data_IF_153538870488
#
_entry.id   IF_153538870488
#
_cell.length_a   1.000
_cell.length_b   1.000
_cell.length_c   1.000
_cell.angle_alpha   90.00
_cell.angle_beta   90.00
_cell.angle_gamma   90.00
#
_symmetry.space_group_name_H-M   'P 1'
#
loop_
_entity.id
_entity.type
_entity.pdbx_description
1 polymer ?
#
# COMPACT_ATOMS: atom_id res chain seq x y z
N UNK A 1 -6.22 -13.10 -46.64
CA UNK A 1 -6.50 -14.76 -45.98
C UNK A 1 -4.69 -15.47 -45.58
N UNK A 2 -4.68 -15.80 -44.59
CA UNK A 2 -3.44 -16.18 -43.92
C UNK A 2 -4.26 -16.69 -42.89
N UNK A 3 -4.61 -17.81 -43.08
CA UNK A 3 -5.24 -19.36 -41.90
C UNK A 3 -4.15 -19.51 -41.10
N UNK A 4 -3.81 -19.01 -39.82
CA UNK A 4 -3.16 -19.72 -39.05
C UNK A 4 -3.57 -21.00 -38.34
N UNK A 5 -3.27 -21.84 -38.92
CA UNK A 5 -3.05 -23.05 -38.67
C UNK A 5 -2.71 -22.89 -37.17
N UNK A 6 -3.43 -23.61 -35.74
CA UNK A 6 -3.28 -23.86 -34.81
C UNK A 6 -2.69 -25.28 -34.64
N UNK A 7 -1.43 -25.56 -34.46
CA UNK A 7 -0.77 -26.71 -34.85
C UNK A 7 -1.60 -27.83 -33.66
N UNK A 8 -1.70 -29.00 -34.03
CA UNK A 8 -2.26 -30.01 -32.92
C UNK A 8 -1.60 -30.19 -32.07
N UNK A 9 -0.32 -29.92 -31.71
CA UNK A 9 0.86 -29.81 -30.91
C UNK A 9 0.15 -28.94 -29.46
N UNK A 10 -0.31 -27.77 -30.11
CA UNK A 10 -0.34 -26.58 -29.03
C UNK A 10 -2.11 -27.50 -28.09
N UNK A 11 -3.06 -28.19 -29.08
CA UNK A 11 -4.05 -28.51 -28.43
C UNK A 11 -4.10 -29.51 -27.86
N UNK A 12 -2.85 -30.47 -27.70
CA UNK A 12 -2.68 -32.00 -27.02
C UNK A 12 -1.85 -30.98 -25.71
N UNK A 13 -1.36 -30.15 -25.41
CA UNK A 13 -0.53 -29.48 -23.95
C UNK A 13 -1.88 -29.04 -23.47
N UNK A 14 -2.33 -28.27 -24.21
CA UNK A 14 -3.67 -27.50 -23.31
C UNK A 14 -4.82 -28.44 -23.22
N UNK A 15 -4.78 -29.53 -23.49
CA UNK A 15 -5.69 -30.89 -22.98
C UNK A 15 -4.95 -31.22 -22.09
N UNK A 16 -3.85 -32.07 -21.94
CA UNK A 16 -3.28 -32.49 -21.03
C UNK A 16 -3.03 -31.55 -19.65
N UNK A 17 -3.34 -30.05 -19.59
CA UNK A 17 -2.99 -29.72 -18.24
C UNK A 17 -4.28 -29.32 -18.24
N UNK A 18 -5.41 -29.12 -19.07
CA UNK A 18 -6.79 -29.08 -18.34
C UNK A 18 -7.35 -30.32 -17.74
N UNK A 19 -6.80 -31.24 -17.63
CA UNK A 19 -6.66 -32.62 -17.56
C UNK A 19 -6.09 -32.52 -16.19
N UNK A 20 -5.02 -32.63 -15.85
CA UNK A 20 -4.40 -32.35 -14.51
C UNK A 20 -4.81 -31.44 -13.50
N UNK A 21 -5.24 -30.30 -14.08
CA UNK A 21 -6.28 -29.35 -13.25
C UNK A 21 -7.04 -30.04 -12.61
N UNK A 22 -8.48 -30.71 -13.96
CA UNK A 22 -9.62 -31.11 -13.71
C UNK A 22 -9.68 -32.14 -12.44
N UNK A 23 -8.66 -33.17 -12.21
CA UNK A 23 -7.82 -34.00 -11.56
C UNK A 23 -8.33 -33.32 -9.90
N UNK A 24 -7.65 -32.27 -9.45
CA UNK A 24 -7.80 -31.45 -8.11
C UNK A 24 -9.24 -30.73 -7.59
N UNK A 25 -9.98 -30.39 -8.96
CA UNK A 25 -11.20 -30.05 -8.65
C UNK A 25 -11.89 -31.42 -8.28
N UNK A 26 -12.24 -32.35 -9.22
CA UNK A 26 -12.75 -33.84 -9.08
C UNK A 26 -12.63 -34.36 -7.50
N UNK A 27 -11.65 -34.10 -6.88
CA UNK A 27 -11.00 -34.66 -5.73
C UNK A 27 -11.59 -33.76 -4.50
N UNK A 28 -12.14 -32.72 -4.73
CA UNK A 28 -12.78 -31.97 -3.73
C UNK A 28 -14.54 -32.16 -4.12
N UNK A 29 -15.04 -33.36 -4.57
CA UNK A 29 -16.47 -33.77 -4.83
C UNK A 29 -16.38 -35.43 -4.14
N UNK A 30 -15.51 -35.91 -3.77
CA UNK A 30 -14.96 -37.59 -2.91
C UNK A 30 -15.68 -37.65 -1.80
N UNK A 31 -16.65 -38.51 -2.09
CA UNK A 31 -17.69 -38.70 -0.60
C UNK A 31 -16.76 -39.11 0.74
N UNK A 32 -15.73 -39.74 0.63
CA UNK A 32 -14.44 -39.29 2.22
C UNK A 32 -13.96 -38.11 2.14
N UNK A 33 -14.62 -37.72 3.32
CA UNK A 33 -14.23 -36.22 3.93
C UNK A 33 -12.46 -36.25 3.75
N UNK A 34 -11.64 -37.36 4.23
CA UNK A 34 -10.58 -37.27 4.11
C UNK A 34 -9.62 -37.47 3.10
N UNK A 35 -10.32 -37.93 1.78
CA UNK A 35 -9.96 -37.76 0.40
C UNK A 35 -10.36 -35.98 0.13
N UNK A 36 -11.03 -35.48 0.34
CA UNK A 36 -11.58 -34.30 0.11
C UNK A 36 -10.50 -33.22 1.14
N UNK A 37 -10.10 -33.45 2.22
CA UNK A 37 -8.69 -33.14 2.97
C UNK A 37 -7.47 -32.83 2.09
N UNK A 38 -7.18 -34.33 1.82
CA UNK A 38 -6.31 -34.61 1.09
C UNK A 38 -5.73 -34.17 -0.46
N UNK A 39 -7.22 -34.12 -1.23
CA UNK A 39 -7.41 -33.01 -2.24
C UNK A 39 -7.09 -31.87 -2.18
N UNK A 40 -7.46 -31.06 -0.90
CA UNK A 40 -6.91 -29.60 -0.71
C UNK A 40 -5.74 -29.11 -0.51
N UNK A 41 -5.66 -30.19 0.03
CA UNK A 41 -4.14 -29.97 0.25
C UNK A 41 -2.63 -30.39 -1.11
N UNK A 42 -3.44 -31.06 -1.52
CA UNK A 42 -2.96 -31.38 -2.84
C UNK A 42 -2.42 -29.99 -3.55
N UNK A 43 -3.90 -29.85 -3.78
CA UNK A 43 -4.72 -28.33 -4.46
C UNK A 43 -3.50 -27.29 -3.99
N UNK A 44 -3.39 -26.92 -2.93
CA UNK A 44 -3.05 -25.97 -2.05
C UNK A 44 -1.57 -25.84 -2.87
N UNK A 45 -0.69 -27.23 -2.57
CA UNK A 45 0.97 -27.33 -2.96
C UNK A 45 1.27 -27.06 -4.72
N UNK A 46 -0.35 -27.29 -5.02
CA UNK A 46 -0.28 -27.36 -6.91
C UNK A 46 0.07 -25.98 -7.10
N UNK A 47 -0.80 -25.10 -6.39
CA UNK A 47 -0.82 -23.12 -6.98
C UNK A 47 0.27 -22.61 -6.30
N UNK A 48 1.05 -23.32 -5.49
CA UNK A 48 2.31 -22.47 -4.88
C UNK A 48 3.05 -22.04 -5.95
N UNK A 49 3.24 -20.48 -6.24
CA UNK A 49 4.49 -20.04 -7.57
C UNK A 49 3.71 -20.38 -9.37
N UNK A 50 2.43 -20.76 -9.27
CA UNK A 50 2.04 -21.44 -10.41
C UNK A 50 0.86 -20.80 -10.47
N UNK A 51 0.85 -19.30 -11.67
CA UNK A 51 -0.23 -18.33 -11.73
C UNK A 51 -1.24 -19.25 -12.85
N UNK A 52 -0.49 -20.18 -13.39
CA UNK A 52 -1.41 -20.66 -14.71
C UNK A 52 -2.38 -21.61 -14.23
N UNK A 53 -1.69 -22.49 -13.05
CA UNK A 53 -2.52 -23.33 -12.28
C UNK A 53 -3.67 -22.86 -11.43
N UNK A 54 -3.53 -21.64 -11.16
CA UNK A 54 -4.03 -20.99 -9.73
C UNK A 54 -5.49 -20.39 -11.26
N UNK A 55 -5.10 -19.92 -12.44
CA UNK A 55 -6.34 -19.36 -13.34
C UNK A 55 -7.10 -20.55 -13.90
N UNK A 56 -6.64 -21.68 -13.80
CA UNK A 56 -6.76 -22.79 -14.45
C UNK A 56 -8.20 -23.67 -13.49
N UNK A 57 -7.51 -23.76 -12.17
CA UNK A 57 -8.66 -23.91 -11.21
C UNK A 57 -9.84 -23.37 -10.92
N UNK A 58 -9.76 -21.68 -11.26
CA UNK A 58 -10.59 -20.85 -11.14
C UNK A 58 -12.17 -20.78 -12.36
N UNK A 59 -11.22 -20.87 -13.50
CA UNK A 59 -12.34 -21.35 -14.15
C UNK A 59 -13.18 -22.96 -14.16
N UNK A 60 -12.07 -23.71 -13.72
CA UNK A 60 -13.11 -25.20 -13.74
C UNK A 60 -13.92 -25.44 -12.17
N UNK A 61 -14.26 -23.74 -11.81
CA UNK A 61 -15.21 -24.01 -10.71
C UNK A 61 -14.40 -24.52 -9.36
N UNK A 62 -13.46 -24.85 -8.86
CA UNK A 62 -12.54 -24.72 -7.62
C UNK A 62 -13.44 -24.00 -6.68
N UNK A 63 -13.71 -21.99 -6.69
CA UNK A 63 -14.00 -21.37 -6.12
C UNK A 63 -15.26 -21.52 -5.21
N UNK A 64 -16.67 -21.95 -6.14
CA UNK A 64 -17.51 -22.34 -5.47
C UNK A 64 -17.43 -23.15 -4.74
N UNK A 65 -16.91 -24.44 -5.46
CA UNK A 65 -16.54 -25.81 -4.32
C UNK A 65 -15.76 -25.24 -3.13
N UNK A 66 -14.70 -24.62 -2.92
CA UNK A 66 -13.70 -24.47 -1.68
C UNK A 66 -14.83 -23.93 -0.88
N UNK A 67 -15.33 -23.02 -1.40
CA UNK A 67 -16.71 -22.12 -0.17
C UNK A 67 -17.76 -23.03 -0.06
N UNK A 68 -18.50 -23.40 -0.39
CA UNK A 68 -18.94 -24.77 0.18
C UNK A 68 -18.88 -25.68 1.31
N UNK A 69 -17.48 -25.98 0.79
CA UNK A 69 -17.23 -27.03 2.04
C UNK A 69 -16.29 -25.93 3.44
N UNK A 70 -16.21 -24.73 2.88
CA UNK A 70 -15.65 -23.40 3.96
C UNK A 70 -16.76 -23.69 5.20
N UNK A 71 -18.38 -23.36 4.29
CA UNK A 71 -19.62 -22.94 5.10
C UNK A 71 -19.48 -24.39 5.53
N UNK A 72 -19.97 -25.64 5.06
CA UNK A 72 -20.33 -26.82 5.64
C UNK A 72 -20.03 -27.39 7.29
N UNK A 73 -21.23 -27.08 7.79
CA UNK A 73 -21.07 -27.71 9.60
C UNK A 73 -20.04 -28.76 9.91
N UNK A 74 -20.88 -29.76 9.00
CA UNK A 74 -19.98 -30.81 8.98
C UNK A 74 -18.77 -31.51 8.34
N UNK A 75 -17.81 -30.06 7.36
CA UNK A 75 -16.29 -30.36 7.73
C UNK A 75 -15.44 -29.29 8.57
N UNK A 76 -14.48 -30.69 8.66
CA UNK A 76 -13.48 -30.33 10.07
C UNK A 76 -12.69 -28.89 10.02
N UNK A 77 -12.60 -28.28 10.75
CA UNK A 77 -11.79 -27.22 11.13
C UNK A 77 -10.86 -27.23 9.93
N UNK A 78 -9.67 -28.26 9.99
CA UNK A 78 -8.14 -28.31 9.33
C UNK A 78 -9.08 -28.12 7.78
N UNK A 79 -10.43 -28.67 7.39
CA UNK A 79 -10.81 -28.78 6.10
C UNK A 79 -11.36 -27.33 5.83
N UNK A 80 -11.70 -26.63 6.60
CA UNK A 80 -12.29 -25.19 6.44
C UNK A 80 -10.98 -24.76 6.12
N UNK A 81 -10.11 -24.71 7.41
CA UNK A 81 -8.91 -23.95 7.36
C UNK A 81 -7.89 -23.72 5.92
N UNK A 82 -7.99 -25.44 5.23
CA UNK A 82 -6.84 -25.26 4.04
C UNK A 82 -7.91 -24.88 3.07
N UNK A 83 -9.06 -25.13 2.79
CA UNK A 83 -9.38 -24.17 1.96
C UNK A 83 -9.66 -22.95 1.99
N UNK A 84 -9.36 -22.07 3.24
CA UNK A 84 -9.37 -20.81 3.05
C UNK A 84 -7.75 -20.52 2.92
N UNK A 85 -7.04 -21.13 2.66
CA UNK A 85 -5.45 -21.19 2.43
C UNK A 85 -5.59 -21.18 1.10
N UNK A 86 -5.86 -22.03 0.12
CA UNK A 86 -5.95 -22.62 -0.87
C UNK A 86 -7.21 -21.44 -1.46
N UNK A 87 -7.94 -20.33 -1.12
CA UNK A 87 -8.42 -19.27 -1.87
C UNK A 87 -7.57 -18.04 -1.63
N UNK A 88 -6.99 -18.08 -0.45
CA UNK A 88 -5.89 -16.92 -0.63
C UNK A 88 -4.73 -17.12 -1.49
N UNK A 89 -4.15 -18.19 -1.66
CA UNK A 89 -3.34 -18.28 -3.06
C UNK A 89 -4.01 -18.21 -4.17
N UNK A 90 -5.20 -18.52 -4.19
CA UNK A 90 -5.82 -18.30 -5.56
C UNK A 90 -5.57 -16.61 -6.00
N UNK A 91 -5.93 -15.73 -5.04
CA UNK A 91 -6.41 -14.45 -5.02
C UNK A 91 -5.25 -13.57 -4.76
N UNK A 92 -3.64 -14.62 -4.87
CA UNK A 92 -2.38 -14.02 -4.92
C UNK A 92 -1.54 -13.99 -6.11
N UNK A 93 -2.60 -14.62 -7.63
CA UNK A 93 -2.19 -14.73 -8.85
C UNK A 93 -2.06 -13.43 -9.68
N UNK A 94 -3.74 -12.67 -10.17
CA UNK A 94 -3.65 -11.91 -10.83
C UNK A 94 -4.63 -11.11 -10.29
N UNK A 95 -5.33 -9.71 -10.85
CA UNK A 95 -6.05 -9.09 -10.46
C UNK A 95 -7.47 -10.00 -11.05
N UNK A 96 -7.42 -10.39 -12.26
CA UNK A 96 -8.68 -11.06 -12.55
C UNK A 96 -9.05 -12.11 -11.79
N UNK A 97 -8.01 -13.20 -11.19
CA UNK A 97 -8.49 -14.36 -10.34
C UNK A 97 -9.42 -13.43 -8.88
N UNK A 98 -8.83 -12.30 -8.61
CA UNK A 98 -9.42 -11.53 -7.42
C UNK A 98 -11.08 -10.99 -7.88
N UNK A 99 -11.01 -10.24 -8.90
CA UNK A 99 -12.46 -10.92 -9.71
C UNK A 99 -13.03 -11.63 -9.60
N UNK A 100 -12.96 -12.89 -10.23
CA UNK A 100 -13.56 -14.43 -10.10
C UNK A 100 -14.13 -14.46 -8.66
N UNK A 101 -13.22 -14.24 -7.60
CA UNK A 101 -13.29 -15.13 -6.23
C UNK A 101 -14.39 -13.90 -6.09
N UNK A 102 -14.06 -12.55 -5.98
CA UNK A 102 -15.61 -11.44 -5.81
C UNK A 102 -16.90 -11.72 -6.40
N UNK A 103 -16.74 -12.10 -7.61
CA UNK A 103 -18.24 -12.97 -8.45
C UNK A 103 -18.78 -13.91 -7.87
N UNK A 104 -17.42 -14.92 -6.74
CA UNK A 104 -18.08 -15.60 -6.17
C UNK A 104 -18.65 -15.84 -4.33
N UNK A 105 -19.07 -14.38 -4.48
CA UNK A 105 -19.64 -14.05 -3.04
C UNK A 105 -18.62 -14.26 -1.73
N UNK A 106 -16.93 -13.99 -2.06
CA UNK A 106 -15.99 -14.79 -1.18
C UNK A 106 -16.09 -14.14 0.31
N UNK A 107 -16.16 -12.73 0.06
CA UNK A 107 -15.72 -11.50 1.09
C UNK A 107 -16.84 -11.86 2.52
N UNK A 108 -18.27 -12.28 2.38
CA UNK A 108 -18.79 -12.53 3.53
C UNK A 108 -19.06 -13.53 3.58
N UNK A 109 -18.54 -14.65 2.99
CA UNK A 109 -17.95 -15.98 3.47
C UNK A 109 -17.00 -15.94 4.65
N UNK A 110 -16.04 -15.69 4.14
CA UNK A 110 -14.54 -15.11 5.31
C UNK A 110 -14.83 -14.34 6.39
N UNK A 111 -15.57 -13.40 6.05
CA UNK A 111 -16.37 -13.10 7.37
C UNK A 111 -17.04 -13.38 8.36
N UNK A 112 -17.97 -14.25 7.62
CA UNK A 112 -18.38 -15.30 8.76
C UNK A 112 -17.72 -16.49 9.72
N UNK A 113 -16.72 -16.95 8.51
CA UNK A 113 -15.27 -17.44 9.25
C UNK A 113 -14.66 -16.82 10.27
N UNK A 114 -15.05 -15.63 10.51
CA UNK A 114 -13.96 -14.93 11.43
C UNK A 114 -14.87 -15.17 12.76
N UNK A 115 -16.35 -15.37 12.91
CA UNK A 115 -16.68 -15.84 14.19
C UNK A 115 -16.84 -17.32 15.02
N UNK A 116 -15.58 -17.89 14.26
CA UNK A 116 -14.99 -19.29 14.23
C UNK A 116 -14.23 -19.10 16.01
N UNK A 117 -14.50 -19.81 16.62
CA UNK A 117 -13.55 -19.88 17.58
C UNK A 117 -11.79 -20.36 17.30
N UNK A 118 -11.48 -21.15 16.64
CA UNK A 118 -10.21 -21.70 16.06
C UNK A 118 -9.44 -20.52 15.32
N UNK A 119 -8.45 -20.17 15.99
CA UNK A 119 -7.68 -18.84 15.68
C UNK A 119 -7.11 -19.29 14.59
N UNK A 120 -6.41 -20.43 13.93
CA UNK A 120 -5.75 -21.01 12.97
C UNK A 120 -6.94 -20.64 11.27
N UNK A 121 -7.89 -21.01 11.69
CA UNK A 121 -9.04 -21.04 10.92
C UNK A 121 -9.19 -19.08 10.70
N UNK A 122 -9.48 -18.58 11.60
CA UNK A 122 -9.99 -17.13 11.77
C UNK A 122 -8.08 -16.67 10.88
N UNK A 123 -7.02 -16.59 11.03
CA UNK A 123 -6.11 -16.47 10.53
C UNK A 123 -5.74 -16.48 8.99
N UNK A 124 -6.06 -17.75 8.76
CA UNK A 124 -6.24 -18.07 7.61
C UNK A 124 -7.57 -17.46 6.64
N UNK A 125 -8.75 -16.80 6.93
CA UNK A 125 -9.75 -16.06 6.44
C UNK A 125 -9.46 -14.64 6.41
N UNK A 126 -8.50 -14.07 7.91
CA UNK A 126 -8.31 -12.64 7.26
C UNK A 126 -6.62 -12.76 6.13
N UNK A 127 -6.16 -14.05 6.34
CA UNK A 127 -4.98 -13.80 5.25
C UNK A 127 -5.68 -13.96 3.95
N UNK A 128 -6.26 -14.42 3.83
CA UNK A 128 -7.63 -14.62 2.35
C UNK A 128 -8.14 -12.92 2.52
N UNK A 129 -8.35 -12.62 3.03
CA UNK A 129 -9.64 -11.49 3.23
C UNK A 129 -8.32 -9.92 2.85
N UNK A 130 -7.25 -9.92 3.52
CA UNK A 130 -5.88 -8.72 3.61
C UNK A 130 -5.59 -8.89 2.01
N UNK A 131 -5.76 -10.03 1.23
CA UNK A 131 -5.10 -10.84 -0.11
C UNK A 131 -6.42 -9.69 -0.98
N UNK A 132 -7.10 -9.84 -0.77
CA UNK A 132 -8.08 -9.42 -1.52
C UNK A 132 -8.66 -7.86 -1.40
N UNK A 133 -8.77 -7.90 -0.24
CA UNK A 133 -9.05 -6.00 0.18
C UNK A 133 -7.55 -5.36 -0.07
N UNK A 134 -6.07 -5.67 -0.34
CA UNK A 134 -5.21 -5.23 -0.98
C UNK A 134 -5.43 -4.96 -2.26
N UNK A 135 -6.29 -5.89 -3.12
CA UNK A 135 -6.04 -5.54 -4.60
C UNK A 135 -6.49 -4.25 -4.87
N UNK A 136 -6.74 -4.04 -6.07
CA UNK A 136 -6.60 -2.04 -6.89
C UNK A 136 -8.22 -2.44 -7.63
N UNK A 137 -8.65 -3.76 -7.67
CA UNK A 137 -10.02 -4.46 -8.12
C UNK A 137 -11.00 -4.36 -7.29
N UNK A 138 -10.75 -4.67 -5.90
CA UNK A 138 -11.81 -4.33 -4.80
C UNK A 138 -11.88 -3.55 -4.36
N UNK A 139 -13.32 -3.16 -4.54
CA UNK A 139 -14.14 -2.10 -3.57
C UNK A 139 -13.71 -1.82 -2.15
N UNK A 140 -13.07 -1.01 -1.54
CA UNK A 140 -12.93 -0.68 -0.39
C UNK A 140 -14.05 -0.56 0.55
N UNK A 141 -15.37 0.11 0.22
CA UNK A 141 -17.19 -0.30 0.60
C UNK A 141 -17.03 -1.46 1.25
N UNK A 142 -16.97 -2.22 0.47
CA UNK A 142 -17.34 -3.79 1.33
C UNK A 142 -16.75 -4.22 2.41
N UNK A 143 -15.74 -3.46 2.72
CA UNK A 143 -15.54 -3.56 4.53
C UNK A 143 -16.30 -2.78 5.24
N UNK A 144 -16.94 -2.12 4.63
CA UNK A 144 -18.28 -0.52 5.65
C UNK A 144 -19.58 -0.94 5.45
N UNK A 145 -19.63 -1.76 4.55
CA UNK A 145 -21.42 -2.49 4.37
C UNK A 145 -22.31 -2.96 5.24
N UNK A 146 -21.50 -3.47 6.46
CA UNK A 146 -22.16 -4.27 7.40
C UNK A 146 -21.32 -3.54 8.45
N UNK A 147 -22.30 -3.07 9.43
CA UNK A 147 -21.57 -1.99 10.82
C UNK A 147 -20.97 -2.79 11.73
N UNK A 148 -21.47 -4.52 11.54
CA UNK A 148 -20.74 -5.23 12.44
C UNK A 148 -19.15 -5.85 12.38
N UNK A 149 -18.54 -5.28 10.75
CA UNK A 149 -17.51 -6.21 10.37
C UNK A 149 -16.07 -5.19 11.54
N UNK A 150 -16.65 -3.54 11.54
CA UNK A 150 -15.13 -2.97 11.86
C UNK A 150 -15.32 -2.85 13.10
N UNK A 151 -16.28 -3.17 14.25
CA UNK A 151 -16.13 -3.76 15.95
C UNK A 151 -15.60 -5.17 15.85
N UNK A 152 -16.20 -5.87 15.20
CA UNK A 152 -15.27 -7.30 15.37
C UNK A 152 -14.16 -7.36 14.83
N UNK A 153 -13.70 -7.12 13.85
CA UNK A 153 -12.20 -6.90 13.40
C UNK A 153 -11.39 -6.25 14.66
N UNK A 154 -11.61 -4.88 14.92
CA UNK A 154 -10.95 -4.79 16.21
C UNK A 154 -10.88 -5.18 17.90
N UNK A 155 -11.94 -6.17 18.15
CA UNK A 155 -11.81 -7.00 18.95
C UNK A 155 -10.74 -8.44 18.49
N UNK A 156 -10.52 -8.66 17.71
CA UNK A 156 -9.48 -10.01 16.78
C UNK A 156 -7.99 -9.13 17.22
N UNK A 157 -7.96 -7.88 17.14
CA UNK A 157 -6.46 -7.57 17.08
C UNK A 157 -5.58 -7.94 18.49
N UNK A 158 -6.65 -8.55 19.50
CA UNK A 158 -6.18 -9.02 20.92
C UNK A 158 -5.54 -10.32 20.68
N UNK A 159 -5.83 -11.12 19.38
CA UNK A 159 -5.55 -12.51 19.29
C UNK A 159 -4.26 -13.33 18.77
N UNK A 160 -3.78 -12.43 18.36
CA UNK A 160 -2.70 -13.64 17.75
C UNK A 160 -1.65 -11.59 17.02
N UNK A 161 -0.52 -11.72 16.46
CA UNK A 161 0.35 -11.32 15.82
C UNK A 161 0.15 -11.73 14.17
N UNK A 162 -0.36 -12.61 13.99
CA UNK A 162 -1.19 -12.65 12.87
C UNK A 162 -2.30 -11.78 12.42
N UNK A 163 -3.47 -12.02 13.30
CA UNK A 163 -4.28 -10.78 13.34
C UNK A 163 -4.00 -9.23 13.19
N UNK A 164 -2.96 -9.07 14.25
CA UNK A 164 -2.44 -7.55 14.52
C UNK A 164 -2.20 -7.02 13.24
N UNK A 165 -1.42 -8.05 12.20
CA UNK A 165 -0.88 -8.14 11.29
C UNK A 165 -1.99 -7.36 9.51
N UNK A 166 -3.03 -8.11 9.51
CA UNK A 166 -3.62 -8.50 8.52
C UNK A 166 -4.73 -7.55 8.77
N UNK A 167 -5.04 -7.58 10.16
CA UNK A 167 -6.42 -6.33 10.44
C UNK A 167 -5.66 -4.76 10.04
N UNK A 168 -4.69 -4.34 10.56
CA UNK A 168 -3.79 -3.19 10.27
C UNK A 168 -3.73 -2.78 8.95
N UNK A 169 -3.29 -4.09 8.14
CA UNK A 169 -3.23 -4.03 7.03
C UNK A 169 -4.73 -3.53 5.78
N UNK A 170 -5.66 -4.79 6.12
CA UNK A 170 -7.23 -3.97 5.62
C UNK A 170 -7.34 -2.71 5.91
N UNK A 171 -7.17 -2.42 7.19
CA UNK A 171 -7.84 -0.88 7.83
C UNK A 171 -6.97 0.30 6.97
N UNK A 172 -5.52 0.24 6.39
CA UNK A 172 -4.60 0.94 6.09
C UNK A 172 -4.74 1.22 4.99
N UNK A 173 -5.25 0.11 4.24
CA UNK A 173 -5.67 0.48 2.83
C UNK A 173 -6.84 0.86 2.23
N UNK A 174 -8.08 0.02 3.50
CA UNK A 174 -9.36 0.86 3.09
C UNK A 174 -9.76 1.50 3.75
N UNK A 175 -9.53 2.52 4.22
CA UNK A 175 -9.42 4.03 4.37
C UNK A 175 -8.86 5.08 3.88
N UNK A 176 -9.56 5.56 2.66
CA UNK A 176 -9.78 6.27 1.87
C UNK A 176 -10.24 7.64 1.47
N UNK A 177 -10.95 7.98 2.94
CA UNK A 177 -11.53 9.12 3.01
C UNK A 177 -12.31 9.59 4.53
N UNK A 178 -12.81 10.46 4.70
CA UNK A 178 -13.26 11.13 6.23
C UNK A 178 -13.98 10.17 6.59
N UNK A 179 -15.13 9.57 5.86
CA UNK A 179 -16.05 8.48 6.45
C UNK A 179 -15.22 7.48 7.22
N UNK A 180 -14.51 6.99 6.44
CA UNK A 180 -13.45 5.84 6.44
C UNK A 180 -12.62 6.32 7.67
N UNK A 181 -12.27 7.32 7.83
CA UNK A 181 -11.44 7.50 9.40
C UNK A 181 -12.50 7.46 10.21
N UNK A 182 -13.66 8.46 10.39
CA UNK A 182 -14.55 8.54 11.47
C UNK A 182 -14.83 6.92 11.62
N UNK A 183 -15.41 6.06 10.94
CA UNK A 183 -15.80 5.08 11.35
C UNK A 183 -14.41 4.39 12.19
N UNK A 184 -13.15 4.11 11.77
CA UNK A 184 -12.53 3.20 12.55
C UNK A 184 -12.18 4.12 14.09
N UNK A 185 -12.42 5.55 13.49
CA UNK A 185 -11.87 6.48 14.91
C UNK A 185 -12.63 5.90 16.26
N UNK A 186 -14.38 6.22 15.68
CA UNK A 186 -15.65 5.81 16.43
C UNK A 186 -15.28 4.58 17.13
N UNK A 187 -14.92 3.36 16.25
CA UNK A 187 -14.69 1.75 17.04
C UNK A 187 -13.34 1.56 17.45
N UNK A 188 -12.37 2.72 18.19
CA UNK A 188 -11.53 2.96 18.74
C UNK A 188 -10.36 2.22 18.05
N UNK A 189 -10.17 2.53 17.05
CA UNK A 189 -8.76 2.37 16.38
C UNK A 189 -7.43 2.88 17.17
N UNK A 190 -7.55 3.94 17.17
CA UNK A 190 -6.45 4.74 18.28
C UNK A 190 -5.91 3.78 19.18
N UNK A 191 -6.99 4.07 20.54
CA UNK A 191 -6.51 2.60 21.47
C UNK A 191 -6.74 1.19 21.45
N UNK A 192 -6.84 0.88 20.41
CA UNK A 192 -6.62 -0.54 19.81
C UNK A 192 -5.11 -0.73 18.71
N UNK A 193 -4.54 0.07 18.30
CA UNK A 193 -3.85 -0.18 17.39
C UNK A 193 -2.47 0.36 18.20
N UNK A 194 -2.31 1.80 18.73
CA UNK A 194 -1.18 2.33 19.21
C UNK A 194 -0.06 1.53 20.20
N UNK A 195 -0.66 0.40 20.98
CA UNK A 195 0.81 -0.36 21.49
C UNK A 195 0.67 -1.06 20.76
N UNK A 196 0.79 -1.21 19.57
CA UNK A 196 1.01 -2.39 18.47
C UNK A 196 2.22 -1.36 17.98
N UNK A 197 2.75 -0.61 18.25
CA UNK A 197 3.64 0.45 17.60
C UNK A 197 5.02 0.05 18.42
N UNK A 198 5.16 -0.91 19.73
CA UNK A 198 6.13 -1.15 20.46
C UNK A 198 5.59 -2.76 19.96
N UNK A 199 5.31 -3.36 19.55
CA UNK A 199 5.39 -4.85 19.38
C UNK A 199 6.67 -5.26 18.87
N UNK A 200 6.72 -6.33 19.07
CA UNK A 200 8.01 -6.97 19.08
C UNK A 200 8.26 -7.71 17.29
N UNK A 201 7.05 -7.51 16.54
CA UNK A 201 7.03 -8.08 15.32
C UNK A 201 7.38 -6.67 14.58
N UNK A 202 8.51 -6.76 13.75
CA UNK A 202 8.51 -5.77 12.63
C UNK A 202 7.27 -5.44 11.82
N UNK A 203 6.85 -6.05 11.07
CA UNK A 203 5.63 -6.24 10.47
C UNK A 203 4.64 -5.69 10.94
N UNK A 204 4.15 -6.39 12.25
CA UNK A 204 3.01 -5.93 13.17
C UNK A 204 3.48 -3.79 13.21
N UNK A 205 4.55 -3.61 13.94
CA UNK A 205 4.57 -2.15 13.77
C UNK A 205 5.01 -1.32 12.20
N UNK A 206 5.21 -1.82 11.67
CA UNK A 206 5.24 -1.06 10.41
C UNK A 206 3.14 -1.43 9.86
N UNK A 207 2.52 -2.20 9.74
CA UNK A 207 1.10 -2.08 9.63
C UNK A 207 0.33 -1.01 10.90
N UNK A 208 0.86 -1.16 11.84
CA UNK A 208 0.41 0.28 13.13
C UNK A 208 0.35 1.27 12.29
N UNK A 209 1.70 1.74 11.75
CA UNK A 209 2.51 3.11 11.59
C UNK A 209 1.93 3.37 10.37
N UNK A 210 1.26 2.50 9.78
CA UNK A 210 0.44 2.73 7.87
C UNK A 210 -0.99 3.72 8.31
N UNK A 211 -1.65 2.59 9.53
CA UNK A 211 -3.21 2.82 9.99
C UNK A 211 -2.74 4.60 10.39
N UNK A 212 -1.84 4.95 11.56
CA UNK A 212 -2.02 5.89 11.97
C UNK A 212 -1.82 7.45 10.72
N UNK A 213 -0.95 6.59 9.13
CA UNK A 213 -0.72 7.88 8.45
C UNK A 213 -1.72 8.52 7.88
N UNK A 214 -2.82 6.32 7.61
CA UNK A 214 -4.25 7.36 7.14
C UNK A 214 -4.81 7.82 7.64
N UNK A 215 -4.90 7.41 9.17
CA UNK A 215 -6.25 8.76 10.01
C UNK A 215 -5.67 9.79 10.15
N UNK A 216 -4.15 10.46 10.37
CA UNK A 216 -4.03 11.69 10.32
C UNK A 216 -4.39 12.33 9.35
N UNK A 217 -4.27 11.76 7.91
CA UNK A 217 -4.02 12.43 6.72
C UNK A 217 -5.61 13.81 6.79
N UNK A 218 -5.16 14.98 6.12
CA UNK A 218 -6.59 15.96 6.52
C UNK A 218 -7.26 15.58 7.42
N UNK A 219 -6.93 15.13 8.84
CA UNK A 219 -8.14 15.13 9.79
C UNK A 219 -7.61 15.62 11.21
N UNK A 220 -8.09 17.07 11.51
CA UNK A 220 -7.47 17.58 12.33
C UNK A 220 -8.03 17.12 13.57
N UNK A 221 -9.09 16.03 13.77
CA UNK A 221 -9.66 16.08 14.93
C UNK A 221 -9.07 14.47 15.51
N UNK A 222 -8.86 14.26 14.44
CA UNK A 222 -7.91 12.44 14.98
C UNK A 222 -6.08 12.97 15.00
N UNK A 223 -5.87 13.94 14.39
CA UNK A 223 -4.36 14.17 14.62
C UNK A 223 -4.35 15.12 16.08
N UNK A 224 -5.39 15.99 16.36
CA UNK A 224 -5.13 16.28 17.77
C UNK A 224 -5.50 15.98 18.87
N UNK A 225 -6.27 14.37 18.75
CA UNK A 225 -6.39 13.25 19.54
C UNK A 225 -4.91 12.33 19.49
N UNK A 226 -4.22 12.12 18.30
CA UNK A 226 -2.98 11.42 18.40
C UNK A 226 -2.01 12.20 19.74
N UNK A 227 -1.27 13.37 19.45
CA UNK A 227 -0.43 14.48 20.02
C UNK A 227 -0.63 13.62 21.71
N UNK A 228 -1.58 13.48 22.32
CA UNK A 228 -1.62 13.20 23.52
C UNK A 228 -1.78 11.77 24.22
N UNK A 229 -2.09 10.55 22.82
CA UNK A 229 -1.77 9.23 23.17
C UNK A 229 -0.80 8.67 23.77
N UNK A 230 -0.63 7.69 24.97
CA UNK A 230 0.36 7.32 25.59
C UNK A 230 0.47 6.07 25.09
N UNK A 231 1.54 5.66 25.06
CA UNK A 231 2.16 4.29 24.73
C UNK A 231 3.09 4.09 25.75
N UNK A 232 3.21 3.08 26.82
CA UNK A 232 4.39 2.69 27.26
C UNK A 232 4.37 3.76 28.27
N UNK A 233 3.96 4.75 28.73
CA UNK A 233 4.52 6.33 29.47
C UNK A 233 5.01 7.20 28.63
N UNK A 234 5.04 7.21 27.02
CA UNK A 234 5.51 8.13 26.54
C UNK A 234 4.53 8.69 24.91
N UNK A 235 5.23 9.66 24.84
CA UNK A 235 3.62 10.38 23.49
C UNK A 235 4.21 9.76 22.57
N UNK A 236 2.66 9.45 21.29
CA UNK A 236 2.81 9.24 20.31
C UNK A 236 3.82 9.86 19.15
N UNK A 237 3.34 11.67 19.17
CA UNK A 237 4.76 11.92 18.08
C UNK A 237 6.25 11.70 18.51
N UNK A 238 6.05 11.81 19.88
CA UNK A 238 8.28 10.69 20.02
C UNK A 238 8.42 9.60 20.33
N UNK A 239 7.52 8.73 20.13
CA UNK A 239 7.26 7.67 19.32
C UNK A 239 8.02 7.39 17.86
N UNK A 240 7.25 8.01 17.02
CA UNK A 240 7.18 8.93 15.73
C UNK A 240 8.81 9.67 15.45
N UNK A 241 9.16 10.19 16.17
CA UNK A 241 10.53 10.75 16.30
C UNK A 241 11.99 10.18 16.05
N UNK A 242 11.08 8.74 17.24
CA UNK A 242 12.62 7.57 17.54
C UNK A 242 12.22 6.81 16.25
N UNK A 243 11.35 6.90 15.27
CA UNK A 243 11.09 5.70 13.90
C UNK A 243 12.05 6.46 13.12
N UNK A 244 11.93 7.86 12.51
CA UNK A 244 12.85 8.95 12.25
C UNK A 244 14.92 8.50 11.97
N UNK A 245 14.85 7.86 13.12
CA UNK A 245 16.58 7.27 13.46
C UNK A 245 17.20 6.99 12.25
N UNK A 246 18.30 7.41 11.61
CA UNK A 246 19.10 6.34 10.68
C UNK A 246 19.16 5.33 10.55
N UNK A 247 19.26 4.93 11.63
CA UNK A 247 18.96 3.17 12.13
C UNK A 247 18.04 2.27 11.51
N UNK A 248 16.84 2.98 11.43
CA UNK A 248 15.49 2.31 11.48
C UNK A 248 15.30 2.08 9.70
N UNK A 249 14.85 0.86 9.42
CA UNK A 249 14.25 0.94 7.85
C UNK A 249 13.66 2.06 7.34
N UNK A 250 13.63 2.17 5.70
CA UNK A 250 13.72 3.28 5.13
C UNK A 250 12.02 3.65 5.08
N UNK A 251 11.41 2.39 4.71
CA UNK A 251 9.55 2.23 5.62
C UNK A 251 9.54 3.13 6.48
N UNK A 252 9.99 2.31 7.44
CA UNK A 252 9.47 3.09 8.85
C UNK A 252 9.80 4.52 8.97
N UNK A 253 10.90 5.08 8.46
CA UNK A 253 11.58 6.38 8.43
C UNK A 253 10.42 7.42 7.92
N UNK A 254 10.45 7.10 6.49
CA UNK A 254 9.71 7.72 5.85
C UNK A 254 7.67 7.36 6.05
N UNK A 255 7.18 6.42 6.37
CA UNK A 255 5.42 6.30 7.43
C UNK A 255 5.45 7.53 8.36
N UNK A 256 6.54 7.21 9.37
CA UNK A 256 6.69 8.08 10.57
C UNK A 256 6.54 9.30 9.93
N UNK A 257 7.45 10.19 9.40
CA UNK A 257 7.76 11.13 9.07
C UNK A 257 6.38 11.74 8.04
N UNK A 258 5.57 10.83 7.75
CA UNK A 258 4.15 11.28 7.08
C UNK A 258 3.15 11.21 8.30
N UNK A 259 3.09 10.49 9.33
CA UNK A 259 2.33 10.93 10.29
C UNK A 259 2.65 11.92 11.04
N UNK A 260 3.74 12.13 11.03
CA UNK A 260 4.10 14.19 12.03
C UNK A 260 3.83 15.04 10.76
N UNK A 261 4.18 15.22 9.73
CA UNK A 261 3.89 15.48 8.55
C UNK A 261 2.54 15.93 8.68
N UNK A 262 1.48 15.24 8.61
CA UNK A 262 0.31 14.93 8.49
C UNK A 262 -0.65 15.68 9.57
N UNK A 263 -0.44 15.06 11.30
CA UNK A 263 -0.30 15.86 12.15
C UNK A 263 -0.02 17.32 12.18
N UNK A 264 1.13 17.65 11.52
CA UNK A 264 1.35 18.93 11.46
C UNK A 264 0.35 20.34 10.44
N UNK A 265 0.43 19.79 9.37
CA UNK A 265 -0.25 20.02 8.60
C UNK A 265 -1.79 20.21 9.18
N UNK A 266 -2.66 19.21 9.83
CA UNK A 266 -3.61 19.42 10.69
C UNK A 266 -3.87 20.36 11.71
N UNK A 267 -2.80 21.12 12.26
CA UNK A 267 -2.46 22.08 13.37
C UNK A 267 -2.13 21.37 14.40
N UNK A 268 -2.14 20.28 14.55
CA UNK A 268 -1.85 19.38 15.93
C UNK A 268 -0.32 19.50 16.30
N UNK A 269 0.38 19.63 15.51
CA UNK A 269 1.97 20.04 15.95
C UNK A 269 2.24 21.50 15.59
N UNK A 270 2.83 22.27 16.27
CA UNK A 270 3.39 23.35 15.67
C UNK A 270 4.65 23.41 14.35
N UNK A 271 4.14 24.34 13.64
CA UNK A 271 5.34 24.37 12.80
C UNK A 271 6.82 24.61 12.63
N UNK A 272 6.99 25.23 14.24
CA UNK A 272 7.98 25.57 14.46
C UNK A 272 8.64 24.28 15.57
N UNK A 273 7.92 23.34 15.53
CA UNK A 273 7.94 22.63 16.86
C UNK A 273 9.59 21.29 16.33
N UNK A 274 10.19 21.07 16.99
CA UNK A 274 11.81 20.64 17.13
C UNK A 274 11.66 19.47 16.77
N UNK A 275 10.22 18.84 16.84
CA UNK A 275 9.87 17.47 15.72
C UNK A 275 10.14 17.34 14.62
N UNK A 276 9.22 18.80 13.56
CA UNK A 276 9.41 18.69 12.89
C UNK A 276 10.22 19.49 12.67
N UNK A 277 11.13 20.64 12.25
CA UNK A 277 12.04 21.50 11.69
C UNK A 277 13.01 20.35 11.87
N UNK A 278 13.71 19.94 13.01
CA UNK A 278 15.05 19.18 13.29
C UNK A 278 15.21 17.82 13.39
N UNK A 279 13.73 17.25 13.00
CA UNK A 279 13.66 15.66 13.02
C UNK A 279 13.02 15.20 11.26
N UNK A 280 11.87 15.98 11.42
CA UNK A 280 10.89 15.44 10.09
C UNK A 280 11.30 16.17 8.87
N UNK A 281 11.19 17.60 8.56
CA UNK A 281 12.09 18.01 7.25
C UNK A 281 13.21 17.44 7.28
N UNK A 282 14.29 17.33 7.85
CA UNK A 282 15.74 16.45 7.73
C UNK A 282 15.44 15.60 7.14
N UNK A 283 14.72 14.63 7.68
CA UNK A 283 14.63 13.07 7.26
C UNK A 283 14.17 12.88 5.85
N UNK A 284 12.96 13.64 5.64
CA UNK A 284 12.33 13.92 4.44
C UNK A 284 13.32 14.23 3.04
N UNK A 285 14.04 15.38 3.63
CA UNK A 285 15.63 15.90 2.62
C UNK A 285 16.30 14.59 2.26
N UNK A 286 16.91 13.98 3.36
CA UNK A 286 17.74 12.57 2.95
C UNK A 286 16.93 11.74 2.01
N UNK A 287 15.62 11.57 2.28
CA UNK A 287 14.80 10.98 1.32
C UNK A 287 14.80 10.94 -0.68
N UNK A 288 15.07 12.51 -0.56
CA UNK A 288 15.71 13.20 -1.97
C UNK A 288 16.38 12.65 -2.51
N UNK A 289 17.57 12.03 -1.84
CA UNK A 289 18.79 11.83 -2.04
C UNK A 289 18.98 10.71 -3.17
N UNK A 290 19.94 10.86 -4.22
CA UNK A 290 20.17 10.10 -5.37
C UNK A 290 20.33 8.86 -4.79
N UNK A 291 20.98 8.62 -3.72
CA UNK A 291 20.97 7.16 -3.39
C UNK A 291 20.12 6.63 -2.93
N UNK A 292 18.82 7.09 -2.80
CA UNK A 292 17.47 6.08 -2.50
C UNK A 292 16.86 5.40 -3.45
N UNK A 293 16.07 4.87 -3.71
CA UNK A 293 15.31 4.67 -4.76
C UNK A 293 14.39 5.42 -5.24
N UNK A 294 13.74 5.39 -6.09
CA UNK A 294 13.29 6.27 -7.23
C UNK A 294 12.00 6.09 -5.79
N UNK A 295 11.08 5.15 -5.84
CA UNK A 295 10.01 5.42 -4.76
C UNK A 295 10.28 6.05 -3.94
N UNK A 296 11.10 5.56 -3.08
CA UNK A 296 11.13 6.62 -2.13
C UNK A 296 11.74 7.86 -2.14
N UNK A 297 12.36 8.46 -3.03
CA UNK A 297 12.59 9.88 -3.72
C UNK A 297 11.28 10.35 -3.99
N UNK A 298 10.42 10.09 -4.84
CA UNK A 298 9.32 10.45 -5.08
C UNK A 298 8.46 10.63 -4.01
N UNK A 299 8.32 9.86 -3.06
CA UNK A 299 7.57 9.82 -1.95
C UNK A 299 7.96 10.84 -0.85
N UNK A 300 9.41 10.66 -0.73
CA UNK A 300 10.18 11.48 -0.16
C UNK A 300 9.77 13.34 -0.32
N UNK A 301 9.80 13.71 -1.37
CA UNK A 301 9.84 14.55 -1.98
C UNK A 301 8.04 15.52 -2.11
N UNK A 302 7.22 14.71 -2.64
CA UNK A 302 5.78 14.72 -2.21
C UNK A 302 5.11 14.90 -0.79
N UNK A 303 6.03 14.07 0.14
CA UNK A 303 5.80 14.26 1.40
C UNK A 303 6.25 15.55 2.09
N UNK A 304 7.46 16.05 1.51
CA UNK A 304 8.21 17.24 1.88
C UNK A 304 7.52 18.38 1.75
N UNK A 305 6.98 18.26 0.07
CA UNK A 305 6.21 19.83 -0.36
C UNK A 305 4.70 19.52 0.43
N UNK A 306 4.32 19.04 0.70
CA UNK A 306 3.18 18.87 1.42
C UNK A 306 3.49 19.70 2.87
N UNK A 307 4.20 19.04 3.40
CA UNK A 307 4.98 19.35 4.99
C UNK A 307 4.83 21.62 4.27
N UNK A 308 5.54 21.60 3.58
CA UNK A 308 6.11 23.18 4.12
C UNK A 308 5.49 24.30 2.94
N UNK A 309 3.81 23.52 2.22
CA UNK A 309 3.61 24.42 0.91
C UNK A 309 2.75 25.55 1.66
N UNK A 310 2.72 26.01 3.00
CA UNK A 310 1.75 26.84 3.37
C UNK A 310 2.49 27.28 4.81
N UNK A 311 3.84 27.07 5.09
CA UNK A 311 4.47 27.73 6.11
C UNK A 311 6.26 28.37 5.60
N UNK A 312 6.12 29.81 5.68
CA UNK A 312 7.10 30.41 4.70
C UNK A 312 8.51 29.97 5.06
N UNK A 313 8.38 29.90 6.49
CA UNK A 313 9.66 29.59 7.15
C UNK A 313 10.36 28.34 7.37
N UNK A 314 9.16 27.27 7.06
CA UNK A 314 9.69 25.64 6.56
C UNK A 314 10.01 25.69 5.48
N UNK A 315 9.68 26.55 4.59
CA UNK A 315 10.40 26.55 3.23
C UNK A 315 11.75 27.25 3.20
N UNK A 316 12.09 28.11 4.31
CA UNK A 316 12.82 28.79 4.01
C UNK A 316 14.29 27.89 4.59
N UNK A 317 13.44 26.78 5.71
CA UNK A 317 14.66 26.78 6.17
C UNK A 317 15.07 24.58 5.30
N UNK A 318 13.83 24.46 4.73
CA UNK A 318 14.06 23.10 3.77
C UNK A 318 15.11 23.69 2.24
N UNK A 319 14.64 25.21 2.00
CA UNK A 319 15.34 25.51 0.60
C UNK A 319 17.27 25.66 1.22
N UNK A 320 17.42 25.69 2.45
CA UNK A 320 19.07 25.27 2.83
C UNK A 320 19.27 24.41 3.26
N UNK A 321 18.58 23.48 2.93
CA UNK A 321 19.01 21.68 4.45
C UNK A 321 19.32 20.85 3.13
N UNK A 322 20.41 20.84 3.13
CA UNK A 322 21.25 19.31 2.04
C UNK A 322 21.29 19.67 1.03
N UNK A 323 21.38 20.67 0.48
CA UNK A 323 21.27 20.91 -0.66
C UNK A 323 20.02 20.46 -1.73
N UNK A 324 19.06 20.54 -0.96
CA UNK A 324 17.63 20.17 -1.46
C UNK A 324 17.52 20.45 -2.98
N UNK A 325 17.50 21.99 -2.89
CA UNK A 325 17.56 22.55 -4.56
C UNK A 325 18.24 22.09 -5.78
N UNK A 326 19.68 22.12 -5.30
CA UNK A 326 20.48 21.35 -6.33
C UNK A 326 20.18 19.59 -6.74
N UNK A 327 19.64 18.83 -5.55
CA UNK A 327 19.74 17.03 -5.32
C UNK A 327 18.65 17.14 -6.67
N UNK A 328 17.50 18.25 -6.51
CA UNK A 328 16.45 17.76 -7.18
C UNK A 328 16.23 18.17 -8.63
N UNK A 329 17.50 18.71 -8.81
CA UNK A 329 17.66 19.01 -10.51
C UNK A 329 18.36 17.95 -11.46
N UNK A 330 18.62 16.83 -9.91
CA UNK A 330 18.92 15.60 -11.06
C UNK A 330 17.97 14.49 -11.02
N UNK A 331 16.68 15.00 -10.61
CA UNK A 331 15.50 14.27 -11.24
C UNK A 331 15.12 14.43 -12.35
N UNK A 332 15.25 15.77 -13.13
CA UNK A 332 14.83 15.41 -14.58
C UNK A 332 16.20 15.10 -15.43
N UNK A 333 17.02 15.18 -14.91
CA UNK A 333 18.31 14.50 -15.61
C UNK A 333 18.12 12.32 -15.68
N UNK A 334 17.00 12.12 -15.32
CA UNK A 334 16.60 10.61 -15.21
C UNK A 334 15.70 10.30 -16.58
N UNK A 335 15.61 9.01 -16.97
CA UNK A 335 17.40 8.37 -16.72
C UNK A 335 18.47 8.77 -17.58
N UNK A 336 19.54 8.70 -17.13
CA UNK A 336 20.60 9.48 -17.91
C UNK A 336 21.14 8.90 -18.98
N UNK A 337 20.74 7.75 -19.78
CA UNK A 337 20.81 7.42 -21.16
C UNK A 337 19.67 6.34 -21.58
N UNK A 338 18.74 6.85 -22.41
CA UNK A 338 17.91 6.05 -22.77
C UNK A 338 18.37 4.97 -23.87
N UNK A 339 19.51 4.68 -24.49
CA UNK A 339 20.20 4.93 -25.96
C UNK A 339 20.64 2.97 -25.51
N UNK A 340 21.09 3.14 -24.23
CA UNK A 340 21.64 1.90 -23.43
C UNK A 340 20.46 1.22 -23.00
N UNK A 341 19.36 0.99 -23.13
CA UNK A 341 18.09 -0.07 -22.85
C UNK A 341 17.72 -0.95 -24.16
N UNK A 342 18.01 -1.46 -24.11
CA UNK A 342 17.64 -3.10 -24.60
C UNK A 342 16.85 -3.54 -24.43
N UNK A 343 15.78 -3.68 -23.20
CA UNK A 343 14.89 -4.23 -22.60
C UNK A 343 13.58 -3.35 -22.56
N UNK A 344 12.52 -3.60 -23.99
CA UNK A 344 11.27 -2.62 -23.56
C UNK A 344 10.42 -2.26 -22.35
N UNK A 345 10.65 -3.66 -21.04
CA UNK A 345 9.77 -3.57 -20.30
C UNK A 345 10.43 -2.58 -19.19
N UNK A 346 11.60 -2.76 -19.21
CA UNK A 346 12.89 -2.06 -18.33
C UNK A 346 13.12 -0.48 -18.49
N UNK A 347 12.42 0.01 -20.09
CA UNK A 347 12.46 1.39 -20.42
C UNK A 347 11.11 1.60 -20.37
N UNK A 348 9.79 0.90 -19.91
CA UNK A 348 8.90 1.23 -19.96
C UNK A 348 8.44 1.96 -18.29
N UNK A 349 9.19 0.67 -17.61
CA UNK A 349 9.46 1.49 -16.15
C UNK A 349 10.34 2.63 -16.12
N UNK A 350 11.49 2.80 -16.50
CA UNK A 350 12.26 3.69 -16.51
C UNK A 350 11.49 5.03 -16.66
N UNK A 351 10.81 4.84 -17.69
CA UNK A 351 9.79 5.99 -18.35
C UNK A 351 9.04 6.91 -17.23
N UNK A 352 7.87 5.22 -16.60
CA UNK A 352 6.99 5.78 -15.84
C UNK A 352 7.71 6.78 -14.87
N UNK A 353 8.63 6.02 -14.12
CA UNK A 353 9.46 6.34 -12.85
C UNK A 353 10.03 7.89 -12.81
N UNK A 354 10.66 8.02 -14.45
CA UNK A 354 11.07 9.17 -14.77
C UNK A 354 9.77 10.32 -14.55
N UNK A 355 9.03 10.17 -15.36
CA UNK A 355 7.56 11.02 -14.87
C UNK A 355 7.67 11.50 -13.38
N UNK A 356 7.16 10.33 -12.64
CA UNK A 356 6.90 10.25 -11.38
C UNK A 356 8.00 11.01 -10.48
N UNK A 357 9.26 10.91 -10.80
CA UNK A 357 10.70 11.88 -10.51
C UNK A 357 10.48 13.21 -10.48
N UNK A 358 9.77 13.68 -11.96
CA UNK A 358 9.99 14.92 -12.39
C UNK A 358 8.36 15.62 -11.70
N UNK A 359 7.20 15.12 -11.71
CA UNK A 359 6.16 15.24 -10.89
C UNK A 359 6.53 16.09 -9.71
N UNK A 360 7.14 15.40 -8.94
CA UNK A 360 7.79 15.00 -7.35
C UNK A 360 8.90 16.35 -7.35
N UNK A 361 9.52 16.61 -8.12
CA UNK A 361 10.42 18.00 -7.80
C UNK A 361 9.64 19.12 -8.33
N UNK A 362 8.83 18.60 -9.67
CA UNK A 362 7.99 20.18 -9.46
C UNK A 362 7.07 20.36 -8.13
N UNK A 363 6.42 19.86 -7.67
CA UNK A 363 5.45 19.64 -6.37
C UNK A 363 6.60 20.13 -5.73
N UNK A 364 7.65 20.16 -5.31
CA UNK A 364 9.09 20.57 -3.86
C UNK A 364 8.96 21.58 -4.73
N UNK A 365 9.90 21.88 -5.60
CA UNK A 365 9.88 23.53 -6.46
C UNK A 365 8.81 24.29 -6.23
N UNK A 366 7.12 23.91 -6.39
CA UNK A 366 6.66 24.79 -6.65
C UNK A 366 6.04 25.11 -4.66
N UNK A 367 6.25 24.40 -3.94
CA UNK A 367 6.55 24.52 -2.35
C UNK A 367 7.24 25.47 -1.49
N UNK A 368 8.34 25.14 -2.13
CA UNK A 368 9.27 26.15 -1.58
C UNK A 368 9.79 27.62 -2.10
N UNK A 369 9.07 27.36 -3.87
CA UNK A 369 9.07 28.93 -4.51
C UNK A 369 7.44 29.54 -3.64
N UNK A 370 6.91 29.09 -3.31
CA UNK A 370 5.50 29.60 -2.86
C UNK A 370 5.93 31.04 -2.08
N UNK A 371 5.81 31.52 -1.46
CA UNK A 371 6.24 32.69 -0.77
C UNK A 371 7.31 33.78 -1.15
N UNK A 372 8.41 33.13 -1.11
CA UNK A 372 9.63 33.82 -1.01
C UNK A 372 10.30 34.07 -2.49
N UNK A 373 10.90 35.35 -3.09
CA UNK A 373 11.40 35.37 -4.20
C UNK A 373 12.43 34.80 -4.39
N UNK A 374 13.26 34.88 -3.22
CA UNK A 374 14.78 34.69 -3.29
C UNK A 374 14.79 32.82 -3.94
N UNK A 375 13.68 32.81 -2.93
CA UNK A 375 14.00 31.19 -3.76
C UNK A 375 13.46 30.44 -4.48
N UNK A 376 12.33 31.17 -4.98
CA UNK A 376 12.03 31.09 -6.39
C UNK A 376 13.39 31.71 -7.29
N UNK A 377 14.10 32.43 -7.39
CA UNK A 377 15.48 32.87 -7.88
C UNK A 377 16.64 31.66 -7.84
N UNK A 378 16.70 30.69 -6.91
CA UNK A 378 17.20 29.92 -6.82
C UNK A 378 17.06 28.45 -7.41
N UNK A 379 15.58 28.48 -7.14
CA UNK A 379 14.93 27.49 -7.89
C UNK A 379 15.37 27.62 -9.68
N UNK A 380 15.40 28.60 -10.37
CA UNK A 380 15.19 29.15 -11.47
C UNK A 380 16.51 28.99 -11.66
N UNK A 381 17.58 29.23 -11.55
CA UNK A 381 19.11 28.96 -11.40
C UNK A 381 19.74 27.95 -11.34
N UNK A 382 18.56 26.73 -10.46
CA UNK A 382 19.26 25.33 -10.79
C UNK A 382 19.27 24.90 -12.17
N UNK A 383 19.07 25.15 -13.23
CA UNK A 383 19.48 24.85 -14.47
C UNK A 383 18.08 23.33 -14.79
N UNK A 384 17.40 23.26 -13.54
CA UNK A 384 16.21 22.19 -14.52
C UNK A 384 15.24 23.07 -15.24
N UNK A 385 15.07 24.20 -15.96
CA UNK A 385 14.29 24.99 -16.56
C UNK A 385 15.12 25.18 -17.79
N UNK A 386 16.27 25.05 -17.92
CA UNK A 386 17.03 24.61 -19.46
C UNK A 386 16.84 23.29 -20.18
N UNK A 387 16.35 22.32 -19.27
CA UNK A 387 15.73 20.78 -19.48
C UNK A 387 14.40 20.88 -20.35
N UNK A 388 13.68 21.71 -19.63
CA UNK A 388 12.54 21.73 -19.84
C UNK A 388 11.97 22.28 -21.35
N UNK A 389 13.21 23.47 -22.04
CA UNK A 389 13.22 23.64 -23.25
C UNK A 389 13.34 22.93 -24.34
N UNK A 390 14.60 22.43 -24.13
CA UNK A 390 15.04 21.39 -25.15
C UNK A 390 13.86 20.07 -25.36
N UNK A 391 12.92 19.26 -24.95
CA UNK A 391 12.40 18.13 -25.25
C UNK A 391 10.58 18.61 -24.98
N UNK A 392 10.28 18.94 -26.00
CA UNK A 392 8.53 19.13 -26.70
C UNK A 392 8.03 17.69 -26.01
N UNK A 393 8.14 17.92 -24.97
CA UNK A 393 7.14 16.66 -24.09
C UNK A 393 5.95 17.29 -23.83
N UNK A 394 4.97 16.91 -23.96
CA UNK A 394 3.51 17.16 -23.08
C UNK A 394 3.63 17.26 -21.77
N UNK A 395 4.61 18.03 -20.91
CA UNK A 395 3.76 18.01 -19.79
C UNK A 395 2.94 18.85 -19.25
N UNK A 396 1.93 18.46 -19.18
CA UNK A 396 0.77 19.16 -18.78
C UNK A 396 0.97 20.65 -18.54
N UNK A 397 0.32 21.54 -19.82
CA UNK A 397 0.40 23.18 -19.46
C UNK A 397 0.32 23.43 -18.12
N UNK A 398 -0.90 22.29 -17.20
CA UNK A 398 -1.52 22.98 -15.63
C UNK A 398 0.10 23.25 -15.09
N UNK A 399 0.78 22.78 -15.13
CA UNK A 399 1.99 22.96 -14.27
C UNK A 399 3.35 24.05 -14.67
N UNK A 400 3.21 24.43 -15.93
CA UNK A 400 3.84 25.41 -16.55
C UNK A 400 2.89 26.47 -16.28
N UNK A 401 2.03 26.67 -16.32
CA UNK A 401 0.78 27.48 -15.89
C UNK A 401 0.91 27.96 -14.18
N UNK A 402 0.90 26.71 -13.69
CA UNK A 402 1.49 27.17 -12.18
C UNK A 402 2.60 27.70 -12.09
N UNK A 403 3.97 27.44 -13.07
CA UNK A 403 5.11 28.48 -13.01
C UNK A 403 5.41 29.48 -13.25
N UNK A 404 4.36 29.61 -14.18
CA UNK A 404 4.65 31.27 -14.73
C UNK A 404 3.64 32.17 -14.22
N UNK A 405 2.43 31.35 -13.22
CA UNK A 405 1.75 32.73 -12.48
C UNK A 405 2.75 32.79 -11.30
N UNK A 406 3.56 31.93 -10.95
CA UNK A 406 4.64 32.48 -9.40
C UNK A 406 5.81 33.35 -10.34
N UNK A 407 6.06 33.64 -11.76
CA UNK A 407 6.66 34.28 -12.12
C UNK A 407 6.12 36.00 -12.54
N UNK A 408 4.60 35.95 -12.42
CA UNK A 408 4.03 37.14 -12.80
C UNK A 408 3.40 38.02 -11.97
N UNK A 409 4.12 37.80 -10.19
CA UNK A 409 3.33 38.47 -9.23
C UNK A 409 4.79 39.13 -8.39
#
# INVERSE_FOLDING_TARGET
MACVLETPLRMSILSEVTASSRHYVDRLFDPDPQKVLQGVIDMKNAVIGNNKQKANLIVLGAVPRLLYLLQQENSSTELKTECAVVLGSLAMGTENNVKSLLDCHIIPVLLQGLLSPDLKFIEACLRCLRTIFTSPVTPEELLYSDATVIPHLMALLSRSRYTQEYICQIFSHCCKGPDHQTVLFNHGAVQNIAHLLTSASYKVRMQALKCFAVLAFENPQISMTLVNVLVDGELLPQIFVKMLQRDKPIEMQLTSAKCLTYMCRAGAICTDDTCIVLKTLPCLARMCSKERLLEERVDGAETLAYLIETDIELQRIASITDHLIAMLADYFKYPSSVSAITDIKRLDHDLKHAHELRQAAFKLYAALGANDEDIRKKVSLSGSFQYLKVRNTTLSLKYMFCLSLVSIK
#
